data_IF_285535162387
#
_entry.id   IF_285535162387
#
_cell.length_a   1.000
_cell.length_b   1.000
_cell.length_c   1.000
_cell.angle_alpha   90.00
_cell.angle_beta   90.00
_cell.angle_gamma   90.00
#
_symmetry.space_group_name_H-M   'P 1'
#
loop_
_entity.id
_entity.type
_entity.pdbx_description
1 polymer ?
#
# COMPACT_ATOMS: atom_id res chain seq x y z
N UNK A 1 -9.65 -16.09 3.38
CA UNK A 1 -9.99 -17.76 3.28
C UNK A 1 -10.57 -18.76 2.55
N UNK A 2 -10.72 -17.85 1.18
CA UNK A 2 -10.66 -18.56 0.22
C UNK A 2 -9.65 -19.20 -0.35
N UNK A 3 -8.37 -18.72 -0.33
CA UNK A 3 -7.40 -19.98 -0.90
C UNK A 3 -6.85 -21.27 -0.35
N UNK A 4 -6.97 -21.23 1.09
CA UNK A 4 -7.26 -22.18 2.19
C UNK A 4 -8.11 -22.73 1.85
N UNK A 5 -9.23 -22.73 1.66
CA UNK A 5 -10.55 -23.64 1.05
C UNK A 5 -10.05 -24.38 -0.45
N UNK A 6 -10.04 -23.28 -0.99
CA UNK A 6 -9.90 -24.11 -2.88
C UNK A 6 -8.11 -25.10 -2.49
N UNK A 7 -7.41 -24.91 -2.11
CA UNK A 7 -6.14 -26.37 -1.35
C UNK A 7 -6.97 -26.96 -0.70
N UNK A 8 -7.65 -26.89 0.28
CA UNK A 8 -8.46 -28.23 1.00
C UNK A 8 -9.24 -29.18 -0.15
N UNK A 9 -10.01 -28.46 -0.60
CA UNK A 9 -10.79 -29.00 -1.90
C UNK A 9 -10.48 -29.23 -3.39
N UNK A 10 -8.85 -29.33 -3.44
CA UNK A 10 -7.84 -29.91 -4.41
C UNK A 10 -8.66 -29.33 -5.77
N UNK A 11 -8.65 -27.55 -5.35
CA UNK A 11 -8.97 -26.61 -6.66
C UNK A 11 -8.10 -26.00 -6.83
N UNK A 12 -7.74 -26.16 -8.72
CA UNK A 12 -6.91 -25.16 -8.70
C UNK A 12 -7.14 -23.73 -8.38
N UNK A 13 -5.84 -23.03 -7.05
CA UNK A 13 -6.61 -21.37 -7.35
C UNK A 13 -6.21 -20.91 -8.37
N UNK A 14 -7.23 -19.80 -9.13
CA UNK A 14 -6.96 -19.08 -10.01
C UNK A 14 -5.83 -17.99 -9.47
N UNK A 15 -5.88 -17.68 -8.44
CA UNK A 15 -5.41 -16.35 -8.03
C UNK A 15 -3.92 -17.05 -7.91
N UNK A 16 -2.85 -16.39 -8.63
CA UNK A 16 -1.48 -16.78 -7.78
C UNK A 16 -0.79 -16.33 -6.88
N UNK A 17 -0.27 -17.20 -6.13
CA UNK A 17 0.71 -16.37 -4.93
C UNK A 17 1.34 -14.89 -4.91
N UNK A 18 2.29 -15.27 -5.99
CA UNK A 18 3.00 -14.31 -6.67
C UNK A 18 1.95 -13.18 -7.18
N UNK A 19 0.70 -13.15 -7.37
CA UNK A 19 0.01 -12.20 -8.27
C UNK A 19 -0.41 -11.47 -6.48
N UNK A 20 -0.66 -12.28 -5.71
CA UNK A 20 -1.31 -11.41 -3.91
C UNK A 20 -0.16 -10.86 -3.20
N UNK A 21 0.96 -11.31 -3.49
CA UNK A 21 2.54 -10.74 -3.03
C UNK A 21 2.38 -9.28 -3.50
N UNK A 22 2.70 -9.36 -5.01
CA UNK A 22 3.40 -8.31 -5.79
C UNK A 22 1.39 -7.00 -5.89
N UNK A 23 0.24 -7.20 -5.65
CA UNK A 23 -0.62 -6.87 -5.28
C UNK A 23 -0.25 -5.79 -3.68
N UNK A 24 0.37 -6.41 -2.65
CA UNK A 24 0.43 -5.82 -1.55
C UNK A 24 1.52 -4.87 -1.68
N UNK A 25 2.73 -5.63 -2.03
CA UNK A 25 3.86 -4.80 -2.13
C UNK A 25 3.84 -3.47 -3.07
N UNK A 26 3.08 -3.68 -4.38
CA UNK A 26 2.53 -1.91 -5.02
C UNK A 26 1.69 -1.22 -4.24
N UNK A 27 0.31 -2.40 -3.52
CA UNK A 27 -0.18 -0.70 -2.65
C UNK A 27 0.97 -0.67 -1.12
N UNK A 28 1.49 -0.93 -0.90
CA UNK A 28 2.39 -0.25 0.24
C UNK A 28 3.44 0.35 -0.25
N UNK A 29 4.08 0.07 -1.49
CA UNK A 29 4.98 1.24 -2.99
C UNK A 29 4.12 2.60 -2.91
N UNK A 30 2.84 2.42 -3.54
CA UNK A 30 2.49 3.69 -3.79
C UNK A 30 1.78 4.56 -2.56
N UNK A 31 1.28 3.79 -1.64
CA UNK A 31 0.95 4.55 -0.24
C UNK A 31 2.24 5.13 0.20
N UNK A 32 3.21 4.54 0.10
CA UNK A 32 4.20 5.18 0.89
C UNK A 32 4.93 6.63 0.07
N UNK A 33 4.86 6.31 -1.50
CA UNK A 33 5.33 7.45 -2.02
C UNK A 33 4.24 8.55 -2.19
N UNK A 34 2.98 8.13 -2.15
CA UNK A 34 1.82 9.08 -2.07
C UNK A 34 2.20 10.24 -0.45
N UNK A 35 2.37 9.41 0.51
CA UNK A 35 2.18 9.72 1.84
C UNK A 35 3.39 10.22 2.11
N UNK A 36 4.62 9.68 1.95
CA UNK A 36 6.05 10.74 1.75
C UNK A 36 6.54 11.62 1.42
N UNK A 37 6.59 12.03 0.42
CA UNK A 37 6.14 13.09 -1.15
C UNK A 37 5.51 14.06 -0.23
N UNK A 38 4.16 14.46 -0.05
CA UNK A 38 3.70 15.36 0.59
C UNK A 38 4.03 16.27 2.29
N UNK A 39 4.50 14.80 2.83
CA UNK A 39 5.16 15.26 4.41
C UNK A 39 6.78 15.52 4.04
N UNK A 40 7.54 14.88 3.39
CA UNK A 40 8.32 16.01 3.14
C UNK A 40 8.49 16.88 2.50
N UNK A 41 7.39 17.70 1.60
CA UNK A 41 7.30 18.81 1.46
C UNK A 41 6.69 19.74 2.58
N UNK A 42 6.14 19.24 3.12
CA UNK A 42 5.64 19.67 4.41
C UNK A 42 6.44 20.24 5.58
N UNK A 43 7.25 19.31 6.21
CA UNK A 43 8.85 19.51 6.76
C UNK A 43 9.87 20.55 6.11
N UNK A 44 9.36 20.78 5.11
CA UNK A 44 10.50 22.04 4.23
C UNK A 44 9.42 23.30 4.47
N UNK A 45 8.70 23.43 5.01
CA UNK A 45 7.44 24.67 5.33
C UNK A 45 8.19 25.57 6.47
N UNK A 46 8.26 26.47 6.54
CA UNK A 46 8.73 27.54 7.94
C UNK A 46 7.63 27.17 8.79
N UNK A 47 7.86 27.22 9.67
CA UNK A 47 6.93 26.74 11.27
C UNK A 47 5.91 27.56 10.77
N UNK A 48 6.15 29.21 10.65
CA UNK A 48 4.33 29.95 10.53
C UNK A 48 3.69 29.36 9.18
N UNK A 49 4.45 28.98 8.56
CA UNK A 49 3.71 28.99 7.03
C UNK A 49 2.91 27.43 7.39
N UNK A 50 3.49 26.23 8.23
CA UNK A 50 2.90 25.16 8.78
C UNK A 50 1.76 25.34 9.46
N UNK A 51 1.55 26.17 10.44
CA UNK A 51 0.58 26.31 11.34
C UNK A 51 -0.41 27.43 10.79
N UNK A 52 -0.43 27.70 9.50
CA UNK A 52 -1.50 28.64 8.68
C UNK A 52 -2.03 27.90 7.86
N UNK A 53 -1.89 26.68 7.29
CA UNK A 53 -2.03 25.72 6.62
C UNK A 53 -3.59 25.39 7.20
N UNK A 54 -4.70 25.47 6.26
CA UNK A 54 -5.79 25.37 6.70
C UNK A 54 -6.73 24.21 7.55
#
# INVERSE_FOLDING_TARGET
>A
MTAVYAASQGWPTVVPPLATAGGVLATLFIGAIAGLYPAVRAARLSPTEALAAP
#
